data_IF_210553597214
#
_entry.id   IF_210553597214
#
_cell.length_a   1.000
_cell.length_b   1.000
_cell.length_c   1.000
_cell.angle_alpha   90.00
_cell.angle_beta   90.00
_cell.angle_gamma   90.00
#
_symmetry.space_group_name_H-M   'P 1'
#
loop_
_entity.id
_entity.type
_entity.pdbx_description
1 polymer ?
#
# COMPACT_ATOMS: atom_id res chain seq x y z
N UNK A 1 -27.98 10.63 -34.63
CA UNK A 1 -27.86 9.40 -33.63
C UNK A 1 -28.85 8.54 -33.34
N UNK A 2 -28.31 7.11 -34.26
CA UNK A 2 -28.79 6.32 -34.75
C UNK A 2 -29.97 5.78 -33.49
N UNK A 3 -31.29 4.94 -33.39
CA UNK A 3 -31.73 4.58 -32.84
C UNK A 3 -31.08 3.33 -31.71
N UNK A 4 -30.23 2.69 -32.36
CA UNK A 4 -29.06 1.92 -31.80
C UNK A 4 -28.14 2.47 -30.83
N UNK A 5 -27.39 3.98 -31.18
CA UNK A 5 -26.47 4.58 -30.31
C UNK A 5 -27.52 5.50 -29.08
N UNK A 6 -28.89 5.90 -29.27
CA UNK A 6 -29.29 6.34 -28.42
C UNK A 6 -29.64 5.21 -27.61
N UNK A 7 -30.30 3.87 -27.71
CA UNK A 7 -30.39 2.76 -26.69
C UNK A 7 -28.90 2.74 -25.53
N UNK A 8 -27.51 2.60 -26.64
CA UNK A 8 -26.42 2.24 -25.84
C UNK A 8 -26.18 3.54 -24.84
N UNK A 9 -26.65 4.45 -25.18
CA UNK A 9 -26.20 5.73 -24.39
C UNK A 9 -27.53 6.06 -22.96
N UNK A 10 -28.58 5.64 -23.16
CA UNK A 10 -29.17 5.35 -22.16
C UNK A 10 -28.83 4.28 -21.53
N UNK A 11 -28.55 2.71 -21.63
CA UNK A 11 -28.32 1.82 -20.91
C UNK A 11 -27.28 2.04 -20.49
N UNK A 12 -26.13 2.80 -20.68
CA UNK A 12 -24.87 3.68 -20.13
C UNK A 12 -24.72 4.52 -19.03
N UNK A 13 -25.84 5.24 -19.24
CA UNK A 13 -26.43 6.39 -18.77
C UNK A 13 -27.31 5.93 -17.16
N UNK A 14 -28.21 4.81 -17.81
CA UNK A 14 -28.62 4.59 -16.39
C UNK A 14 -27.93 3.29 -15.00
N UNK A 15 -26.68 2.74 -16.08
CA UNK A 15 -25.96 1.99 -15.10
C UNK A 15 -25.07 3.27 -13.87
N UNK A 16 -24.43 4.60 -14.85
CA UNK A 16 -24.34 5.23 -14.37
C UNK A 16 -24.41 6.12 -12.89
N UNK A 17 -26.15 6.61 -13.20
CA UNK A 17 -27.09 6.78 -12.19
C UNK A 17 -26.68 5.62 -10.90
N UNK A 18 -27.04 4.66 -11.33
CA UNK A 18 -27.11 3.43 -10.45
C UNK A 18 -25.85 3.41 -8.80
N UNK A 19 -24.91 3.73 -10.14
CA UNK A 19 -23.12 3.50 -9.30
C UNK A 19 -23.39 4.96 -8.58
N UNK A 20 -23.60 6.12 -9.06
CA UNK A 20 -23.82 7.31 -8.51
C UNK A 20 -24.52 6.89 -7.06
N UNK A 21 -25.95 6.59 -7.39
CA UNK A 21 -26.82 6.70 -6.42
C UNK A 21 -26.05 5.48 -4.95
N UNK A 22 -25.52 4.29 -5.01
CA UNK A 22 -25.03 3.70 -4.36
C UNK A 22 -23.84 4.21 -3.74
N UNK A 23 -22.96 4.97 -4.44
CA UNK A 23 -21.96 5.22 -4.14
C UNK A 23 -22.02 6.64 -2.58
N UNK A 24 -23.06 7.32 -3.34
CA UNK A 24 -23.87 8.38 -2.09
C UNK A 24 -23.98 7.72 -1.10
N UNK A 25 -24.84 6.20 -0.91
CA UNK A 25 -25.36 5.59 0.09
C UNK A 25 -24.44 5.20 0.71
N UNK A 26 -23.09 4.88 0.28
CA UNK A 26 -21.63 4.72 0.97
C UNK A 26 -21.46 5.47 1.98
N UNK A 27 -20.78 6.49 1.09
CA UNK A 27 -20.51 7.61 1.59
C UNK A 27 -21.17 8.67 2.78
N UNK A 28 -22.75 8.38 2.77
CA UNK A 28 -23.43 8.65 4.28
C UNK A 28 -23.38 7.36 5.10
N UNK A 29 -23.47 6.21 4.71
CA UNK A 29 -23.17 5.14 5.49
C UNK A 29 -21.38 5.49 6.35
N UNK A 30 -20.68 6.13 5.97
CA UNK A 30 -19.48 6.35 6.55
C UNK A 30 -19.19 7.13 7.65
N UNK A 31 -20.23 8.06 7.35
CA UNK A 31 -20.19 9.49 8.36
C UNK A 31 -21.58 8.62 9.28
N UNK A 32 -22.70 8.11 8.83
CA UNK A 32 -23.31 7.26 10.38
C UNK A 32 -22.23 6.00 11.05
N UNK A 33 -21.67 5.27 10.41
CA UNK A 33 -20.82 4.49 11.09
C UNK A 33 -19.98 4.96 12.00
N UNK A 34 -19.15 6.21 11.74
CA UNK A 34 -18.21 6.96 12.34
C UNK A 34 -18.69 7.77 13.38
N UNK A 35 -20.34 8.68 13.23
CA UNK A 35 -20.57 9.41 14.29
C UNK A 35 -21.77 8.14 15.15
N UNK A 36 -21.55 6.97 14.96
CA UNK A 36 -22.25 5.61 16.36
C UNK A 36 -20.98 5.45 16.72
N UNK A 37 -19.87 5.57 16.47
CA UNK A 37 -19.01 5.13 17.36
C UNK A 37 -18.39 5.73 18.08
N UNK A 38 -18.54 7.09 18.16
CA UNK A 38 -18.19 8.50 18.33
C UNK A 38 -18.84 8.79 19.40
N UNK A 39 -20.42 8.56 19.22
CA UNK A 39 -21.36 8.94 20.56
C UNK A 39 -22.15 7.91 21.03
N UNK A 40 -21.86 6.67 20.74
CA UNK A 40 -22.48 5.63 21.46
C UNK A 40 -24.02 5.20 20.61
N UNK A 41 -24.49 5.97 19.34
CA UNK A 41 -26.01 5.97 18.90
C UNK A 41 -26.11 3.97 18.39
N UNK A 42 -26.07 3.40 19.34
CA UNK A 42 -26.32 2.07 18.47
C UNK A 42 -27.59 1.97 17.90
N UNK A 43 -28.24 2.40 17.50
CA UNK A 43 -30.05 2.53 16.60
C UNK A 43 -29.31 2.97 15.29
N UNK A 44 -28.35 3.97 15.40
CA UNK A 44 -27.52 4.31 13.67
C UNK A 44 -26.81 3.45 13.44
N UNK A 45 -25.67 3.27 14.45
CA UNK A 45 -24.97 1.36 14.10
C UNK A 45 -26.05 0.75 13.61
N UNK A 46 -26.96 -0.48 13.86
CA UNK A 46 -27.47 -1.60 13.45
C UNK A 46 -28.34 -0.67 12.18
N UNK A 47 -29.14 0.51 11.93
CA UNK A 47 -29.23 1.55 10.38
C UNK A 47 -27.97 0.98 9.72
N UNK A 48 -27.39 1.26 9.98
CA UNK A 48 -25.81 0.99 9.04
C UNK A 48 -25.79 -0.44 8.47
N UNK A 49 -25.49 -1.65 9.38
CA UNK A 49 -25.47 -2.72 9.24
C UNK A 49 -26.50 -3.33 8.59
N UNK A 50 -28.02 -2.79 8.68
CA UNK A 50 -28.94 -3.48 7.57
C UNK A 50 -28.61 -3.18 6.37
N UNK A 51 -28.35 -1.73 6.30
CA UNK A 51 -28.42 -0.66 5.15
C UNK A 51 -27.39 -1.72 4.11
N UNK A 52 -26.32 -2.43 4.74
CA UNK A 52 -25.72 -2.98 3.78
C UNK A 52 -25.92 -4.08 2.87
N UNK A 53 -27.09 -4.76 3.18
CA UNK A 53 -28.35 -5.58 2.52
C UNK A 53 -28.89 -4.97 1.53
N UNK A 54 -29.32 -3.70 1.74
CA UNK A 54 -29.73 -3.41 0.11
C UNK A 54 -28.53 -2.44 -0.67
N UNK A 55 -27.40 -1.98 -0.35
CA UNK A 55 -26.32 -1.90 -1.04
C UNK A 55 -25.89 -3.24 -1.65
N UNK A 56 -25.64 -4.52 -1.47
CA UNK A 56 -25.37 -5.62 -1.77
C UNK A 56 -26.19 -6.19 -2.88
N UNK A 57 -27.69 -5.75 -2.76
CA UNK A 57 -28.57 -6.05 -3.61
C UNK A 57 -28.43 -4.98 -4.83
N UNK A 58 -28.01 -4.05 -4.90
CA UNK A 58 -27.82 -2.81 -5.88
C UNK A 58 -27.34 -3.15 -6.64
N UNK A 59 -25.66 -3.81 -6.07
CA UNK A 59 -24.42 -3.97 -6.79
C UNK A 59 -24.74 -5.07 -7.49
N UNK A 60 -25.49 -6.19 -7.02
CA UNK A 60 -25.65 -7.52 -8.14
C UNK A 60 -26.39 -6.95 -9.33
N UNK A 61 -27.50 -5.80 -8.84
CA UNK A 61 -28.30 -5.35 -10.21
C UNK A 61 -27.53 -4.94 -10.73
N UNK A 62 -26.35 -3.69 -10.84
CA UNK A 62 -25.27 -2.97 -11.64
C UNK A 62 -24.70 -4.00 -12.36
N UNK A 63 -23.99 -5.15 -11.59
CA UNK A 63 -23.59 -6.08 -12.60
C UNK A 63 -24.06 -6.66 -13.28
N UNK A 64 -25.72 -7.17 -12.83
CA UNK A 64 -26.26 -7.76 -14.33
C UNK A 64 -26.67 -6.80 -15.49
N UNK A 65 -27.06 -5.68 -15.08
CA UNK A 65 -27.03 -4.41 -16.29
C UNK A 65 -25.92 -4.39 -16.92
N UNK A 66 -24.30 -4.34 -16.16
CA UNK A 66 -23.41 -4.57 -17.34
C UNK A 66 -23.30 -5.32 -17.99
N UNK A 67 -23.53 -6.73 -17.84
CA UNK A 67 -23.35 -7.79 -18.40
C UNK A 67 -24.67 -8.01 -19.81
N UNK A 68 -25.84 -7.78 -19.30
CA UNK A 68 -26.43 -6.89 -20.05
C UNK A 68 -26.57 -6.42 -21.25
N UNK A 69 -26.14 -5.43 -21.03
CA UNK A 69 -25.15 -4.17 -21.67
C UNK A 69 -24.01 -5.02 -22.76
N UNK A 70 -23.38 -5.94 -21.95
CA UNK A 70 -21.95 -6.45 -23.05
C UNK A 70 -22.36 -7.30 -23.91
N UNK A 71 -23.64 -8.05 -24.07
CA UNK A 71 -24.61 -9.09 -24.41
C UNK A 71 -25.67 -8.49 -25.85
N UNK A 72 -25.91 -7.66 -25.26
CA UNK A 72 -27.00 -6.65 -26.46
C UNK A 72 -26.34 -5.70 -26.98
N UNK A 73 -25.22 -4.88 -27.04
CA UNK A 73 -24.32 -3.82 -27.55
C UNK A 73 -23.49 -4.03 -28.14
N UNK A 74 -22.52 -5.54 -27.99
CA UNK A 74 -21.38 -5.97 -28.24
C UNK A 74 -20.43 -4.35 -28.66
N UNK A 75 -20.19 -3.96 -27.07
CA UNK A 75 -19.44 -2.43 -27.28
C UNK A 75 -17.88 -2.46 -28.03
N UNK A 76 -17.73 -1.38 -28.55
CA UNK A 76 -16.28 -1.08 -28.58
C UNK A 76 -15.48 -0.76 -27.30
N UNK A 77 -14.06 -0.80 -28.09
CA UNK A 77 -13.21 -0.85 -26.60
C UNK A 77 -13.20 0.02 -25.56
N UNK A 78 -13.65 1.19 -25.86
CA UNK A 78 -14.02 2.61 -25.05
C UNK A 78 -15.08 2.15 -23.76
N UNK A 79 -16.59 1.37 -24.80
CA UNK A 79 -17.37 1.42 -23.54
C UNK A 79 -17.43 0.20 -22.92
N UNK A 80 -16.68 -0.95 -23.55
CA UNK A 80 -15.73 -2.03 -23.07
C UNK A 80 -15.15 -1.95 -21.56
N UNK A 81 -13.95 -0.81 -21.80
CA UNK A 81 -13.15 -0.75 -20.55
C UNK A 81 -14.13 0.26 -19.54
N UNK A 82 -15.17 0.91 -19.47
CA UNK A 82 -16.51 1.62 -18.57
C UNK A 82 -16.65 0.61 -17.82
N UNK A 83 -17.29 -0.34 -18.84
CA UNK A 83 -18.52 -1.80 -18.33
C UNK A 83 -17.08 -2.77 -17.76
N UNK A 84 -15.97 -2.81 -18.05
CA UNK A 84 -15.15 -3.55 -17.11
C UNK A 84 -14.89 -2.87 -15.91
N UNK A 85 -14.67 -1.62 -15.62
CA UNK A 85 -14.10 -0.73 -14.55
C UNK A 85 -15.20 -0.71 -13.62
N UNK A 86 -16.38 -0.25 -14.12
CA UNK A 86 -17.78 -0.64 -13.47
C UNK A 86 -18.14 -1.86 -12.78
N UNK A 87 -17.65 -2.75 -13.03
CA UNK A 87 -17.59 -4.12 -12.58
C UNK A 87 -16.63 -4.30 -11.27
N UNK A 88 -15.18 -3.85 -11.76
CA UNK A 88 -14.26 -3.60 -10.28
C UNK A 88 -14.88 -2.44 -9.29
N UNK A 89 -15.42 -1.32 -9.74
CA UNK A 89 -15.95 -0.61 -9.08
C UNK A 89 -16.58 -1.03 -7.89
N UNK A 90 -17.53 -1.80 -8.32
CA UNK A 90 -18.48 -2.78 -7.70
C UNK A 90 -18.25 -3.71 -6.76
N UNK A 91 -16.80 -4.46 -6.74
CA UNK A 91 -16.58 -5.04 -5.95
C UNK A 91 -15.66 -3.85 -5.08
N UNK A 92 -14.77 -2.97 -5.15
CA UNK A 92 -14.62 -1.98 -4.21
C UNK A 92 -15.67 -1.19 -3.33
N UNK A 93 -17.09 -0.85 -3.74
CA UNK A 93 -17.96 -0.48 -3.04
C UNK A 93 -18.36 -1.31 -2.04
N UNK A 94 -18.53 -2.83 -2.69
CA UNK A 94 -19.28 -3.53 -1.56
C UNK A 94 -18.14 -4.05 -0.50
N UNK A 95 -16.70 -4.19 -1.02
CA UNK A 95 -15.93 -3.94 0.23
C UNK A 95 -16.04 -3.01 1.14
N UNK A 96 -15.97 -1.56 0.70
CA UNK A 96 -16.22 -1.09 1.65
C UNK A 96 -17.52 -0.74 2.19
N UNK A 97 -18.48 -1.35 1.88
CA UNK A 97 -20.09 -1.21 2.81
C UNK A 97 -19.80 -2.49 3.89
N UNK A 98 -19.03 -3.51 3.56
CA UNK A 98 -18.31 -4.48 4.50
C UNK A 98 -17.62 -3.71 5.61
N UNK A 99 -17.41 -2.99 5.02
CA UNK A 99 -15.85 -2.40 6.49
C UNK A 99 -16.95 -1.53 7.12
N UNK A 100 -17.84 -0.44 6.63
CA UNK A 100 -18.78 0.33 7.19
C UNK A 100 -19.03 -0.55 8.34
N UNK A 101 -19.48 -1.73 7.80
CA UNK A 101 -21.02 -2.25 8.69
C UNK A 101 -20.25 -3.22 9.77
N UNK A 102 -18.53 -3.29 9.54
CA UNK A 102 -17.92 -4.05 10.28
C UNK A 102 -17.57 -2.57 11.42
N UNK A 103 -17.20 -1.63 11.09
CA UNK A 103 -17.03 -0.22 12.43
C UNK A 103 -18.48 -0.20 12.95
N UNK A 104 -19.37 -0.28 12.10
CA UNK A 104 -21.07 0.02 13.13
C UNK A 104 -20.81 -1.09 13.78
N UNK A 105 -20.76 -2.57 13.54
CA UNK A 105 -20.45 -3.63 14.69
C UNK A 105 -20.10 -3.35 15.58
N UNK A 106 -18.76 -2.82 15.64
CA UNK A 106 -17.55 -2.77 16.83
C UNK A 106 -18.05 -1.81 17.74
N UNK A 107 -18.65 -0.15 17.17
CA UNK A 107 -19.69 0.97 18.17
C UNK A 107 -20.54 0.10 18.79
N UNK A 108 -21.38 -0.67 18.23
CA UNK A 108 -22.35 -1.46 19.25
C UNK A 108 -22.03 -2.36 20.80
N UNK A 109 -20.38 -2.94 20.06
CA UNK A 109 -19.95 -3.85 21.11
C UNK A 109 -18.77 -2.87 21.87
N UNK A 110 -18.59 -1.44 22.03
CA UNK A 110 -17.69 -1.17 22.89
C UNK A 110 -18.78 -1.16 24.25
N UNK A 111 -18.44 -0.71 25.26
CA UNK A 111 -18.92 -0.82 26.69
C UNK A 111 -19.27 1.09 27.22
N UNK A 112 -17.87 1.86 26.45
CA UNK A 112 -17.91 2.71 26.50
C UNK A 112 -17.47 3.28 25.07
N UNK A 113 -17.77 4.89 24.92
CA UNK A 113 -17.77 6.06 23.79
C UNK A 113 -15.73 5.90 23.98
N UNK A 114 -15.07 6.20 22.87
CA UNK A 114 -13.86 5.68 22.56
C UNK A 114 -13.04 7.35 23.66
N UNK A 115 -11.86 6.77 24.41
CA UNK A 115 -11.06 8.26 25.17
C UNK A 115 -10.65 9.48 24.22
N UNK A 116 -10.69 10.44 24.87
CA UNK A 116 -10.73 11.55 23.25
C UNK A 116 -8.96 11.27 22.95
N UNK A 117 -8.56 10.86 23.33
CA UNK A 117 -7.11 10.88 22.61
C UNK A 117 -7.39 9.86 21.35
N UNK A 118 -7.91 9.41 21.13
CA UNK A 118 -8.34 7.76 20.33
C UNK A 118 -9.28 8.34 19.69
N UNK A 119 -10.23 9.18 20.63
CA UNK A 119 -11.45 9.76 19.75
C UNK A 119 -11.16 10.66 18.52
N UNK A 120 -10.39 11.35 18.71
CA UNK A 120 -9.57 12.49 17.83
C UNK A 120 -8.51 11.79 16.73
N UNK A 121 -8.35 11.03 16.80
CA UNK A 121 -7.25 10.18 15.69
C UNK A 121 -8.71 9.84 15.12
N UNK A 122 -9.52 8.80 15.37
CA UNK A 122 -10.54 7.82 14.56
C UNK A 122 -11.33 9.52 13.72
N UNK A 123 -11.83 10.37 14.62
CA UNK A 123 -12.25 11.44 13.78
C UNK A 123 -11.54 12.09 12.50
N UNK A 124 -10.18 12.46 12.93
CA UNK A 124 -9.86 12.97 11.89
C UNK A 124 -9.27 11.85 10.47
N UNK A 125 -9.02 10.42 10.97
CA UNK A 125 -8.65 9.29 9.73
C UNK A 125 -10.03 9.38 9.14
N UNK A 126 -11.03 9.53 10.02
CA UNK A 126 -12.61 9.32 9.41
C UNK A 126 -12.43 10.62 8.03
N UNK A 127 -12.31 11.88 8.79
CA UNK A 127 -12.18 13.26 7.80
C UNK A 127 -11.82 12.60 6.59
N UNK A 128 -10.59 12.41 6.80
CA UNK A 128 -9.54 12.26 5.55
C UNK A 128 -9.94 10.69 4.59
N UNK A 129 -10.53 9.86 5.45
CA UNK A 129 -10.76 9.08 4.28
C UNK A 129 -12.19 9.06 3.93
N UNK A 130 -12.73 9.92 4.39
CA UNK A 130 -14.47 10.47 3.86
C UNK A 130 -13.70 11.00 2.45
N UNK A 131 -12.80 12.07 2.92
CA UNK A 131 -12.30 13.12 1.06
C UNK A 131 -11.80 12.41 0.33
N UNK A 132 -11.13 11.20 1.11
CA UNK A 132 -10.50 10.47 -0.07
C UNK A 132 -11.20 9.80 -1.31
N UNK A 133 -12.22 9.05 -0.51
CA UNK A 133 -13.25 8.02 -1.08
C UNK A 133 -14.44 9.23 -1.89
N UNK A 134 -14.31 10.67 -1.30
CA UNK A 134 -15.52 10.77 -2.22
C UNK A 134 -14.50 11.42 -3.21
N UNK A 135 -13.49 11.80 -3.44
CA UNK A 135 -12.68 12.55 -4.75
C UNK A 135 -12.31 11.10 -5.61
N UNK A 136 -12.73 10.35 -4.85
CA UNK A 136 -11.95 8.45 -5.81
C UNK A 136 -13.47 8.07 -6.81
N UNK A 137 -14.35 8.73 -5.81
CA UNK A 137 -15.98 8.26 -6.38
C UNK A 137 -16.21 9.61 -7.63
N UNK A 138 -15.77 11.00 -7.32
CA UNK A 138 -16.19 11.91 -7.94
C UNK A 138 -15.07 12.02 -9.30
N UNK A 139 -13.80 11.40 -9.15
CA UNK A 139 -12.78 11.03 -10.61
C UNK A 139 -13.29 10.00 -11.06
N UNK A 140 -14.41 8.67 -11.01
CA UNK A 140 -14.82 7.78 -11.71
C UNK A 140 -16.18 8.34 -12.42
N UNK A 141 -17.03 9.37 -11.90
CA UNK A 141 -18.16 9.88 -12.04
C UNK A 141 -17.69 10.48 -12.79
N UNK A 142 -16.90 11.47 -13.38
CA UNK A 142 -16.63 12.50 -14.02
C UNK A 142 -15.67 12.27 -15.38
N UNK A 143 -14.86 10.86 -15.21
CA UNK A 143 -14.07 10.59 -15.91
C UNK A 143 -12.76 11.77 -15.66
N UNK A 144 -12.15 11.95 -14.71
CA UNK A 144 -11.46 13.36 -14.56
C UNK A 144 -10.25 12.24 -13.58
N UNK A 145 -9.26 11.86 -14.49
CA UNK A 145 -8.23 11.40 -14.35
C UNK A 145 -6.82 12.16 -13.71
N UNK A 146 -6.67 13.33 -13.90
CA UNK A 146 -6.31 14.59 -12.86
C UNK A 146 -6.58 14.49 -11.06
N UNK A 147 -7.61 14.47 -11.29
CA UNK A 147 -8.10 13.92 -9.61
C UNK A 147 -8.11 13.00 -8.95
N UNK A 148 -8.06 11.72 -10.20
CA UNK A 148 -7.89 10.03 -9.47
C UNK A 148 -6.46 10.39 -9.10
N UNK A 149 -5.19 10.62 -9.98
CA UNK A 149 -4.05 10.72 -9.78
C UNK A 149 -3.35 11.39 -8.51
N UNK A 150 -4.28 12.38 -7.98
CA UNK A 150 -3.82 13.26 -6.70
C UNK A 150 -4.66 12.73 -5.26
N UNK A 151 -5.75 12.37 -6.00
CA UNK A 151 -6.21 11.47 -4.72
C UNK A 151 -5.99 10.00 -4.23
N UNK A 152 -5.19 9.42 -5.24
CA UNK A 152 -4.21 8.19 -5.38
C UNK A 152 -3.26 8.71 -4.43
N UNK A 153 -2.24 9.69 -4.72
CA UNK A 153 -1.21 9.87 -3.97
C UNK A 153 -1.61 10.87 -2.04
N UNK A 154 -2.92 10.61 -2.09
CA UNK A 154 -3.30 11.24 -0.56
C UNK A 154 -3.61 10.03 0.06
N UNK A 155 -4.28 9.06 -0.71
CA UNK A 155 -4.45 7.80 0.18
C UNK A 155 -3.11 6.86 0.77
N UNK A 156 -2.10 6.79 0.17
CA UNK A 156 -0.73 6.64 0.50
C UNK A 156 -0.57 7.00 1.62
N UNK A 157 -0.52 8.31 2.05
CA UNK A 157 -0.23 9.20 3.49
C UNK A 157 -0.99 8.85 3.80
N UNK A 158 -2.63 8.30 4.27
CA UNK A 158 -3.00 7.65 5.23
C UNK A 158 -2.83 6.69 5.78
N UNK A 159 -2.03 5.93 4.94
CA UNK A 159 -1.42 4.31 5.49
C UNK A 159 -0.22 4.40 6.52
N UNK A 160 -0.08 5.48 6.33
CA UNK A 160 1.36 5.91 7.39
C UNK A 160 0.82 6.56 8.70
N UNK A 161 -0.67 6.70 8.82
CA UNK A 161 -1.18 7.61 10.12
C UNK A 161 -1.66 6.27 10.55
N UNK A 162 -1.65 5.24 10.55
CA UNK A 162 -1.65 3.54 11.42
C UNK A 162 -0.73 3.61 12.57
N UNK A 163 0.19 3.81 12.27
CA UNK A 163 1.47 3.54 13.22
C UNK A 163 1.41 4.54 14.82
N UNK A 164 0.84 5.66 14.44
CA UNK A 164 0.67 6.59 15.62
C UNK A 164 0.08 6.06 16.65
N UNK A 165 -1.43 5.94 15.66
CA UNK A 165 -2.52 5.40 16.17
C UNK A 165 -2.76 4.00 17.04
N UNK A 166 -1.44 3.25 16.58
CA UNK A 166 -1.60 1.73 17.42
C UNK A 166 -0.65 2.27 18.50
N UNK A 167 0.05 2.97 18.74
CA UNK A 167 1.17 3.57 19.86
C UNK A 167 0.18 4.01 21.19
N UNK A 168 -1.13 5.45 20.64
CA UNK A 168 -2.38 5.70 21.36
C UNK A 168 -3.11 4.48 22.09
N UNK A 169 -3.04 3.43 20.89
CA UNK A 169 -3.94 2.59 21.69
C UNK A 169 -3.42 1.51 22.76
N UNK A 170 -2.00 1.11 22.41
CA UNK A 170 -0.89 0.69 23.59
C UNK A 170 -1.37 1.47 24.44
N UNK A 171 -0.62 2.52 24.97
CA UNK A 171 -0.20 3.57 25.52
C UNK A 171 -1.96 3.90 26.81
N UNK A 172 -3.44 3.16 25.74
CA UNK A 172 -4.63 3.41 26.66
C UNK A 172 -4.50 1.86 27.18
N UNK A 173 -3.73 1.08 26.56
CA UNK A 173 -4.03 -0.44 26.99
C UNK A 173 -3.27 -0.34 28.36
N UNK A 174 -1.88 -0.04 28.26
CA UNK A 174 -0.59 0.04 29.48
C UNK A 174 -1.90 0.83 31.30
N UNK A 175 -2.57 1.80 30.36
CA UNK A 175 -3.14 2.49 31.78
C UNK A 175 -3.99 1.72 32.68
N UNK A 176 -4.78 0.82 32.02
CA UNK A 176 -5.13 -0.72 32.45
C UNK A 176 -6.94 0.35 32.62
N UNK A 177 -7.42 1.23 32.35
CA UNK A 177 -8.44 1.62 32.48
C UNK A 177 -10.09 0.79 31.56
N UNK A 178 -9.61 0.37 30.66
CA UNK A 178 -10.53 -0.30 29.28
C UNK A 178 -10.42 -1.75 29.48
N UNK A 179 -11.53 -2.32 29.01
CA UNK A 179 -11.12 -4.05 28.41
C UNK A 179 -10.13 -3.78 27.75
N UNK A 180 -9.58 -5.15 27.70
CA UNK A 180 -8.73 -5.40 26.43
C UNK A 180 -9.90 -5.26 24.90
N UNK A 181 -10.71 -6.12 24.79
CA UNK A 181 -12.14 -5.95 24.25
C UNK A 181 -12.05 -4.99 23.31
N UNK A 182 -12.26 -3.73 24.29
CA UNK A 182 -12.79 -2.57 23.57
C UNK A 182 -11.53 -2.10 22.65
N UNK A 183 -10.57 -2.33 23.48
CA UNK A 183 -9.03 -1.67 22.58
C UNK A 183 -8.80 -2.80 21.24
N UNK A 184 -9.12 -3.97 21.19
CA UNK A 184 -9.32 -4.47 19.90
C UNK A 184 -10.32 -4.16 18.86
N UNK A 185 -11.18 -3.54 19.44
CA UNK A 185 -12.63 -3.13 18.57
C UNK A 185 -11.96 -1.64 18.04
N UNK A 186 -11.56 -1.06 18.67
CA UNK A 186 -10.55 0.01 18.28
C UNK A 186 -9.69 0.16 17.39
N UNK A 187 -8.69 -0.86 17.66
CA UNK A 187 -7.76 -1.25 16.58
C UNK A 187 -8.52 -1.62 15.18
N UNK A 188 -9.43 -2.71 15.86
CA UNK A 188 -10.58 -3.35 13.75
C UNK A 188 -10.59 -2.02 13.51
N UNK A 189 -11.69 -1.14 14.20
CA UNK A 189 -12.12 0.40 13.56
C UNK A 189 -11.03 0.89 12.59
N UNK A 190 -9.78 1.38 12.98
CA UNK A 190 -9.04 1.70 12.55
C UNK A 190 -8.16 0.82 11.50
N UNK A 191 -8.41 -0.03 11.28
CA UNK A 191 -8.02 -1.36 10.16
C UNK A 191 -8.56 -0.82 9.29
N UNK A 192 -10.22 -1.13 9.13
CA UNK A 192 -11.45 -0.85 8.42
C UNK A 192 -11.21 0.51 7.87
N UNK A 193 -10.86 1.36 8.44
CA UNK A 193 -10.70 2.99 7.82
C UNK A 193 -9.50 2.81 7.08
N UNK A 194 -8.61 2.40 7.04
CA UNK A 194 -7.16 2.02 6.66
C UNK A 194 -8.15 1.54 5.42
N UNK A 195 -8.49 0.56 5.00
CA UNK A 195 -9.03 -0.87 4.66
C UNK A 195 -9.89 0.40 3.20
N UNK A 196 -10.83 1.43 3.75
CA UNK A 196 -11.45 2.47 3.06
C UNK A 196 -10.87 2.70 1.96
N UNK A 197 -9.53 3.50 2.38
CA UNK A 197 -9.04 4.53 1.81
C UNK A 197 -7.56 3.51 0.56
N UNK A 198 -7.29 2.04 1.13
CA UNK A 198 -6.89 1.53 -0.01
C UNK A 198 -8.19 1.05 -1.35
N UNK A 199 -9.15 0.64 -0.70
CA UNK A 199 -10.14 0.66 -1.84
C UNK A 199 -10.61 2.00 -2.71
N UNK A 200 -10.15 2.94 -2.06
CA UNK A 200 -10.80 3.92 -2.63
C UNK A 200 -9.69 4.56 -3.71
N UNK A 201 -8.21 4.21 -3.44
CA UNK A 201 -6.92 4.18 -4.38
C UNK A 201 -6.89 3.03 -5.40
N UNK A 202 -8.03 1.79 -5.35
CA UNK A 202 -8.16 0.97 -6.28
C UNK A 202 -9.22 1.66 -7.48
N UNK A 203 -10.35 2.49 -7.50
CA UNK A 203 -11.25 3.47 -7.93
C UNK A 203 -10.63 4.44 -8.08
N UNK A 204 -9.62 5.00 -8.09
CA UNK A 204 -8.44 5.67 -8.68
C UNK A 204 -8.01 5.20 -9.84
N UNK A 205 -7.29 4.11 -9.63
CA UNK A 205 -6.37 3.02 -10.89
C UNK A 205 -7.69 2.64 -11.78
N UNK A 206 -8.52 2.71 -11.27
CA UNK A 206 -9.80 2.08 -12.35
C UNK A 206 -10.23 2.84 -13.06
N UNK A 207 -10.09 4.36 -12.81
CA UNK A 207 -10.95 5.50 -13.52
C UNK A 207 -9.27 6.24 -14.72
N UNK A 208 -8.56 5.85 -13.80
CA UNK A 208 -7.15 6.30 -14.81
C UNK A 208 -7.52 4.92 -16.27
N UNK A 209 -7.57 3.63 -15.86
CA UNK A 209 -8.02 2.18 -17.12
C UNK A 209 -8.79 2.94 -17.83
N UNK A 210 -9.82 3.52 -16.97
CA UNK A 210 -11.12 3.79 -18.12
C UNK A 210 -10.84 4.85 -18.82
N UNK A 211 -10.35 5.97 -18.60
CA UNK A 211 -10.09 7.15 -19.33
C UNK A 211 -8.74 6.98 -20.06
N UNK A 212 -7.81 6.52 -19.86
CA UNK A 212 -6.39 6.69 -20.33
C UNK A 212 -5.93 5.46 -20.96
N UNK A 213 -6.32 4.34 -20.33
CA UNK A 213 -6.19 2.97 -20.93
C UNK A 213 -4.93 2.17 -20.10
N UNK A 214 -4.85 3.45 -19.37
CA UNK A 214 -3.32 2.87 -18.00
C UNK A 214 -3.62 1.41 -17.12
N UNK A 215 -2.85 1.03 -17.47
CA UNK A 215 -2.87 -0.02 -16.38
C UNK A 215 -2.59 -0.24 -15.12
N UNK A 216 -2.58 -0.63 -14.19
CA UNK A 216 -2.15 -0.64 -12.71
C UNK A 216 -0.07 -0.94 -13.42
N UNK A 217 0.45 0.03 -12.50
CA UNK A 217 2.04 -0.43 -12.61
C UNK A 217 2.39 -1.67 -12.17
N UNK A 218 3.28 -2.22 -12.28
CA UNK A 218 4.00 -2.90 -11.56
C UNK A 218 4.53 -2.31 -10.47
N UNK A 219 4.34 -3.37 -9.22
CA UNK A 219 5.01 -2.67 -7.79
C UNK A 219 6.45 -2.38 -7.62
N UNK A 220 6.89 -1.57 -7.50
CA UNK A 220 8.57 -0.96 -7.30
C UNK A 220 8.61 -1.23 -6.01
N UNK A 221 9.82 -2.39 -5.86
CA UNK A 221 9.90 -2.60 -4.35
C UNK A 221 11.13 -1.83 -3.92
N UNK A 222 10.56 -1.01 -2.59
CA UNK A 222 12.67 -0.42 -2.09
C UNK A 222 13.03 -1.38 -1.02
N UNK A 223 14.35 -1.65 -1.49
CA UNK A 223 14.93 -2.50 -0.57
C UNK A 223 16.05 -1.91 0.21
N UNK A 224 16.72 -2.49 1.66
CA UNK A 224 17.73 -2.07 1.62
C UNK A 224 18.51 -2.64 2.03
N UNK A 225 19.97 -2.75 1.41
CA UNK A 225 20.79 -3.33 2.17
C UNK A 225 21.80 -3.49 3.29
N UNK A 226 21.73 -3.93 4.37
CA UNK A 226 22.32 -2.91 6.05
C UNK A 226 23.54 -4.39 6.28
N UNK A 227 24.71 -3.83 6.44
CA UNK A 227 25.80 -4.25 7.38
C UNK A 227 26.50 -3.89 8.22
N UNK A 228 27.43 -3.43 8.94
CA UNK A 228 28.09 -3.06 10.43
C UNK A 228 28.79 -1.24 9.18
N UNK A 229 29.54 -1.71 8.17
CA UNK A 229 30.30 -0.36 7.76
C UNK A 229 29.80 -0.14 6.31
N UNK A 230 29.02 -0.24 5.18
CA UNK A 230 28.35 0.11 4.34
C UNK A 230 29.63 0.07 3.45
N UNK A 231 30.86 -0.58 3.44
CA UNK A 231 31.95 -0.82 2.79
C UNK A 231 32.15 -1.57 1.46
N UNK A 232 31.72 -2.77 1.65
CA UNK A 232 31.89 -3.74 0.52
C UNK A 232 30.64 -4.26 0.11
N UNK A 233 29.88 -5.73 0.68
CA UNK A 233 29.09 -6.43 0.72
C UNK A 233 27.67 -5.43 0.13
N UNK A 234 27.48 -4.84 0.80
CA UNK A 234 26.11 -3.59 0.58
C UNK A 234 26.36 -3.21 -0.50
N UNK A 235 27.50 -2.32 -0.93
CA UNK A 235 27.31 -1.72 -2.25
C UNK A 235 27.04 -2.47 -3.28
N UNK A 236 27.96 -3.76 -3.53
CA UNK A 236 27.71 -4.52 -4.26
C UNK A 236 26.51 -4.81 -4.22
N UNK A 237 25.62 -5.25 -3.80
CA UNK A 237 24.25 -5.58 -3.40
C UNK A 237 23.17 -4.47 -4.27
N UNK A 238 23.66 -3.57 -3.50
CA UNK A 238 22.94 -2.20 -4.33
C UNK A 238 23.27 -2.02 -5.82
N UNK A 239 24.59 -2.15 -6.24
CA UNK A 239 24.55 -2.02 -7.68
C UNK A 239 24.28 -3.05 -8.38
N UNK A 240 23.89 -4.50 -7.88
CA UNK A 240 23.34 -5.32 -8.39
C UNK A 240 21.77 -5.16 -8.65
N UNK A 241 21.04 -4.67 -8.01
CA UNK A 241 20.24 -4.18 -7.55
C UNK A 241 19.38 -3.30 -8.93
N UNK A 242 20.40 -2.27 -8.51
CA UNK A 242 19.69 -1.60 -9.92
C UNK A 242 20.26 -1.35 -10.98
N UNK A 243 21.57 -2.55 -11.42
CA UNK A 243 21.11 -3.17 -12.94
C UNK A 243 19.91 -4.28 -13.22
N UNK A 244 20.20 -5.22 -12.01
CA UNK A 244 19.29 -6.32 -12.55
C UNK A 244 17.85 -6.11 -12.48
N UNK A 245 17.26 -4.96 -11.87
CA UNK A 245 16.12 -4.59 -11.52
C UNK A 245 15.34 -3.24 -11.54
N UNK A 246 15.84 -2.52 -12.79
CA UNK A 246 15.60 -0.79 -13.16
C UNK A 246 14.44 -0.92 -12.72
N UNK A 247 13.20 -1.24 -13.31
CA UNK A 247 11.60 -0.88 -13.37
C UNK A 247 11.06 -1.52 -12.16
N UNK A 248 11.77 -2.60 -11.23
CA UNK A 248 11.08 -3.63 -10.55
C UNK A 248 11.03 -3.28 -8.99
N UNK A 249 12.58 -2.41 -8.59
CA UNK A 249 13.14 -2.17 -7.53
C UNK A 249 14.38 -0.86 -7.40
N UNK A 250 13.93 -0.42 -6.34
CA UNK A 250 14.82 0.36 -5.74
C UNK A 250 15.63 -0.01 -4.53
N UNK A 251 16.75 0.22 -4.93
CA UNK A 251 17.93 -0.54 -3.70
C UNK A 251 18.88 0.56 -2.99
N UNK A 252 18.88 0.71 -1.93
CA UNK A 252 19.46 1.62 -1.27
C UNK A 252 20.82 0.40 -0.59
N UNK A 253 22.21 1.24 0.17
CA UNK A 253 22.57 0.67 1.01
C UNK A 253 23.13 1.08 2.18
N UNK A 254 23.44 0.73 3.49
CA UNK A 254 23.68 1.65 4.84
C UNK A 254 24.22 0.76 5.71
N UNK A 255 25.06 1.39 6.88
CA UNK A 255 25.88 0.85 7.52
C UNK A 255 25.74 1.62 9.27
N UNK A 256 25.62 0.64 9.88
CA UNK A 256 25.19 0.93 11.50
C UNK A 256 26.43 1.61 11.90
N UNK A 257 27.69 1.69 11.79
CA UNK A 257 28.72 2.19 11.56
C UNK A 257 29.29 2.53 10.36
N UNK A 258 29.22 3.32 9.67
CA UNK A 258 29.68 3.48 8.26
C UNK A 258 31.30 3.87 7.84
N UNK A 259 31.70 3.71 7.39
CA UNK A 259 32.82 3.58 6.99
C UNK A 259 33.01 4.78 6.04
N UNK A 260 34.52 5.67 6.45
CA UNK A 260 35.16 7.15 6.26
C UNK A 260 34.54 6.86 4.59
N UNK A 261 35.38 6.37 3.70
CA UNK A 261 35.37 5.95 2.57
C UNK A 261 35.34 4.67 2.18
N UNK A 262 34.81 4.40 0.64
CA UNK A 262 34.30 3.07 0.13
C UNK A 262 35.94 2.83 -0.74
N UNK A 263 36.61 1.45 -0.23
CA UNK A 263 37.80 1.18 -1.55
C UNK A 263 37.72 1.55 -2.97
N UNK A 264 38.71 2.15 -3.38
CA UNK A 264 39.18 2.49 -4.61
C UNK A 264 39.30 1.23 -5.61
N UNK A 265 39.44 -0.07 -5.16
CA UNK A 265 39.34 -1.46 -5.84
C UNK A 265 38.17 -2.03 -5.55
N UNK A 266 37.25 -1.88 -4.87
CA UNK A 266 35.87 -2.12 -4.86
C UNK A 266 35.74 -1.81 -5.80
N UNK A 267 35.29 -0.01 -5.98
CA UNK A 267 34.59 0.49 -7.09
C UNK A 267 34.99 0.08 -8.24
N UNK A 268 36.88 -0.08 -8.19
CA UNK A 268 37.01 -1.17 -9.63
C UNK A 268 36.62 -2.34 -10.10
N UNK A 269 36.35 -3.06 -9.05
CA UNK A 269 35.34 -4.23 -9.19
C UNK A 269 34.42 -3.86 -9.40
N UNK A 270 33.39 -3.31 -9.24
CA UNK A 270 32.07 -2.83 -9.64
C UNK A 270 31.61 -2.27 -10.83
N UNK A 271 32.80 -1.57 -11.63
CA UNK A 271 32.75 -1.19 -12.83
C UNK A 271 33.47 -2.22 -13.80
N UNK A 272 34.22 -2.79 -13.58
CA UNK A 272 34.73 -3.92 -14.12
C UNK A 272 33.48 -4.84 -15.17
N UNK A 273 32.48 -4.60 -13.89
CA UNK A 273 31.27 -5.63 -14.07
C UNK A 273 29.93 -5.09 -14.88
N UNK A 274 30.56 -3.80 -15.63
CA UNK A 274 29.38 -3.03 -15.36
C UNK A 274 28.44 -1.95 -14.93
N UNK A 275 28.65 -1.83 -13.53
CA UNK A 275 27.67 -1.33 -12.60
C UNK A 275 28.09 -0.40 -12.46
N UNK A 276 27.11 0.89 -12.01
CA UNK A 276 27.80 2.00 -11.20
C UNK A 276 26.79 2.78 -10.07
N UNK A 277 27.74 2.68 -9.31
CA UNK A 277 27.28 3.18 -7.82
C UNK A 277 26.77 4.72 -7.82
N UNK A 278 26.04 5.03 -7.46
CA UNK A 278 24.82 6.07 -7.63
C UNK A 278 25.42 7.22 -6.39
N UNK A 279 26.14 6.90 -5.41
CA UNK A 279 27.08 7.39 -4.32
C UNK A 279 28.06 6.50 -4.00
N UNK A 280 29.69 7.24 -3.65
CA UNK A 280 30.63 7.04 -3.45
C UNK A 280 30.89 6.58 -2.42
N UNK A 281 30.18 6.95 -1.54
CA UNK A 281 30.25 7.28 0.35
C UNK A 281 29.61 6.54 0.76
N UNK A 282 29.94 5.89 2.04
CA UNK A 282 29.25 4.71 2.81
C UNK A 282 28.20 5.48 3.26
N UNK A 283 27.09 5.06 3.25
CA UNK A 283 25.88 5.84 3.92
C UNK A 283 25.52 5.28 5.51
N UNK A 284 25.21 6.06 6.53
CA UNK A 284 24.53 5.84 7.88
C UNK A 284 23.26 5.51 7.68
N UNK A 285 22.99 4.14 8.11
CA UNK A 285 21.46 3.77 8.51
C UNK A 285 20.58 5.10 9.28
N UNK A 286 21.14 5.67 10.12
CA UNK A 286 20.48 6.89 10.72
C UNK A 286 20.98 8.16 10.31
N UNK A 287 20.64 8.19 8.92
CA UNK A 287 20.76 9.22 8.27
C UNK A 287 19.25 9.69 7.95
N UNK A 288 18.76 10.82 8.09
CA UNK A 288 17.46 11.28 7.73
C UNK A 288 17.70 10.75 6.01
N UNK A 289 18.17 10.74 5.52
CA UNK A 289 17.93 10.03 4.23
C UNK A 289 17.55 8.58 3.96
N UNK A 290 17.45 7.85 5.04
CA UNK A 290 16.67 6.45 5.05
C UNK A 290 15.53 6.72 6.29
N UNK A 291 14.46 7.02 5.70
CA UNK A 291 13.14 6.46 6.44
C UNK A 291 13.06 4.76 6.59
N UNK A 292 13.11 4.05 7.75
CA UNK A 292 12.66 2.49 7.67
C UNK A 292 12.13 2.10 7.02
N UNK A 293 10.81 3.04 7.40
CA UNK A 293 9.30 2.40 6.92
C UNK A 293 8.79 2.94 5.52
N UNK A 294 10.07 3.76 4.76
CA UNK A 294 9.69 3.81 3.60
C UNK A 294 10.11 2.19 2.78
N UNK A 295 10.85 0.99 3.47
CA UNK A 295 11.27 0.28 2.70
C UNK A 295 10.10 -0.88 3.07
N UNK A 296 10.29 -1.80 1.86
CA UNK A 296 9.56 -2.89 1.75
C UNK A 296 10.09 -4.04 2.80
N UNK A 297 11.49 -4.36 2.13
CA UNK A 297 12.23 -5.24 3.03
C UNK A 297 13.67 -4.87 3.19
N UNK A 298 14.09 -5.32 4.37
CA UNK A 298 15.48 -4.52 4.63
C UNK A 298 16.38 -5.93 5.22
N UNK A 299 17.37 -6.06 4.13
CA UNK A 299 18.52 -7.28 4.69
C UNK A 299 19.84 -6.96 4.98
N UNK A 300 19.89 -7.69 6.31
CA UNK A 300 21.09 -7.45 7.06
C UNK A 300 22.14 -8.28 6.48
N UNK A 301 23.23 -7.80 6.57
CA UNK A 301 24.74 -9.06 6.56
C UNK A 301 25.71 -8.78 7.62
N UNK A 302 25.40 -10.31 8.09
CA UNK A 302 26.28 -10.52 9.55
C UNK A 302 26.15 -9.90 10.77
N UNK A 303 24.88 -9.45 11.11
CA UNK A 303 24.48 -8.82 12.12
C UNK A 303 22.71 -9.00 11.81
N UNK A 304 21.68 -8.40 13.15
CA UNK A 304 20.50 -7.98 13.23
C UNK A 304 20.30 -6.42 13.13
N UNK A 305 20.05 -6.06 12.34
CA UNK A 305 19.43 -4.50 12.06
C UNK A 305 18.65 -3.99 13.46
N UNK A 306 17.65 -5.27 13.44
CA UNK A 306 17.11 -4.69 14.87
C UNK A 306 17.52 -3.78 16.14
N UNK A 307 18.77 -4.69 15.90
CA UNK A 307 19.44 -4.32 17.03
C UNK A 307 19.78 -2.47 17.29
N UNK A 308 19.61 -2.02 16.21
CA UNK A 308 20.38 -1.12 15.67
C UNK A 308 19.19 0.04 15.42
N UNK A 309 17.89 -0.07 15.62
CA UNK A 309 16.70 0.68 14.99
C UNK A 309 15.37 0.94 16.65
N UNK A 310 15.38 1.84 16.65
CA UNK A 310 13.97 2.40 17.77
C UNK A 310 12.61 1.52 17.47
N UNK A 311 12.80 1.14 16.38
CA UNK A 311 11.21 0.39 16.07
C UNK A 311 11.53 -0.15 14.87
N UNK A 312 10.90 -1.60 14.66
CA UNK A 312 10.39 -2.27 13.33
C UNK A 312 8.56 -1.94 13.13
N UNK A 313 9.20 -1.17 11.45
CA UNK A 313 8.22 -0.85 10.83
C UNK A 313 6.65 -2.08 10.63
N UNK A 314 5.41 -2.12 11.03
CA UNK A 314 5.01 -3.27 10.51
C UNK A 314 4.87 -4.04 9.02
N UNK A 315 4.99 -2.85 8.54
CA UNK A 315 5.21 -3.13 6.85
C UNK A 315 6.66 -3.49 6.12
N UNK A 316 7.58 -3.48 7.12
CA UNK A 316 8.80 -3.70 6.54
C UNK A 316 9.36 -5.28 6.81
N UNK A 317 9.81 -5.82 5.50
CA UNK A 317 10.14 -7.25 6.03
C UNK A 317 11.71 -7.68 6.43
N UNK A 318 12.41 -8.03 7.69
CA UNK A 318 13.22 -7.96 8.21
C UNK A 318 13.94 -9.42 7.62
N UNK A 319 14.81 -9.43 6.42
CA UNK A 319 16.01 -10.83 6.43
C UNK A 319 17.11 -10.84 6.86
N UNK A 320 17.61 -11.61 7.23
CA UNK A 320 19.61 -11.86 7.32
C UNK A 320 20.14 -12.64 6.43
N UNK A 321 20.82 -12.05 5.75
CA UNK A 321 21.45 -13.30 4.99
C UNK A 321 22.93 -13.10 5.24
N UNK A 322 23.48 -14.95 5.13
CA UNK A 322 24.72 -15.27 5.55
C UNK A 322 25.61 -14.69 4.09
N UNK A 323 26.21 -13.53 4.51
CA UNK A 323 27.13 -13.21 3.28
C UNK A 323 28.25 -13.13 4.06
N UNK A 324 29.74 -12.84 3.56
CA UNK A 324 31.22 -13.24 4.02
C UNK A 324 31.26 -11.72 3.89
N UNK A 325 31.70 -11.06 4.94
CA UNK A 325 32.12 -10.07 5.16
C UNK A 325 33.59 -9.47 3.46
N UNK A 326 33.54 -8.60 3.15
CA UNK A 326 34.64 -8.26 2.72
C UNK A 326 35.76 -8.36 2.88
N UNK A 327 36.87 -8.70 1.90
CA UNK A 327 38.49 -9.30 2.05
C UNK A 327 38.46 -8.22 2.98
N UNK A 328 39.49 -8.44 4.15
CA UNK A 328 40.02 -7.61 4.98
C UNK A 328 41.38 -6.59 4.16
N UNK A 329 41.99 -7.22 3.51
CA UNK A 329 42.91 -6.62 2.48
C UNK A 329 42.28 -6.94 0.73
N UNK A 330 41.62 -5.73 0.16
CA UNK A 330 41.50 -5.65 -1.00
C UNK A 330 42.90 -5.63 -2.11
N UNK A 331 43.80 -5.48 -1.37
CA UNK A 331 45.27 -5.56 -3.05
C UNK A 331 45.86 -7.14 -2.55
N UNK A 332 45.68 -8.10 -1.92
CA UNK A 332 45.13 -9.32 -1.56
C UNK A 332 45.33 -10.30 -2.74
N UNK A 333 46.46 -11.06 -3.07
CA UNK A 333 46.11 -11.94 -4.43
C UNK A 333 45.06 -12.96 -3.96
N UNK A 334 44.04 -12.94 -3.02
CA UNK A 334 42.52 -13.57 -3.24
C UNK A 334 41.95 -12.64 -3.25
N UNK A 335 41.94 -11.45 -2.78
CA UNK A 335 40.33 -10.40 -3.14
C UNK A 335 39.43 -10.28 -3.83
N UNK A 336 40.04 -10.86 -5.32
CA UNK A 336 39.21 -10.59 -6.54
C UNK A 336 38.57 -12.02 -5.98
N UNK A 337 38.95 -13.24 -5.89
CA UNK A 337 38.44 -14.02 -5.79
C UNK A 337 37.24 -14.20 -4.38
N UNK A 338 37.56 -13.36 -3.39
CA UNK A 338 36.42 -13.26 -2.29
C UNK A 338 35.52 -12.39 -2.83
N UNK A 339 35.39 -11.31 -3.61
CA UNK A 339 34.48 -10.43 -4.03
C UNK A 339 33.85 -11.10 -5.16
N UNK A 340 34.63 -12.21 -6.12
CA UNK A 340 34.14 -13.05 -7.16
C UNK A 340 32.36 -13.53 -6.36
N UNK A 341 33.30 -14.43 -5.05
CA UNK A 341 32.23 -15.58 -4.12
C UNK A 341 30.98 -14.39 -3.72
N UNK A 342 31.21 -13.16 -3.12
CA UNK A 342 30.23 -12.32 -2.59
C UNK A 342 29.44 -12.05 -3.84
N UNK A 343 29.81 -11.61 -4.73
CA UNK A 343 29.03 -11.11 -5.90
C UNK A 343 27.77 -12.43 -6.64
N UNK A 344 28.86 -13.47 -6.83
CA UNK A 344 28.20 -14.54 -7.13
C UNK A 344 26.51 -14.73 -6.50
N UNK A 345 26.81 -15.21 -4.93
CA UNK A 345 25.94 -15.36 -3.96
C UNK A 345 25.10 -14.28 -3.98
N UNK A 346 25.38 -12.92 -4.03
CA UNK A 346 24.12 -11.89 -4.01
C UNK A 346 23.73 -11.42 -4.94
N UNK A 347 24.26 -12.20 -6.30
CA UNK A 347 23.55 -12.23 -7.78
C UNK A 347 22.31 -12.97 -7.24
N UNK A 348 22.68 -14.39 -6.97
CA UNK A 348 21.62 -15.25 -6.71
C UNK A 348 20.55 -15.47 -5.87
N UNK A 349 21.16 -14.56 -4.43
CA UNK A 349 20.40 -14.35 -3.31
C UNK A 349 19.05 -13.09 -3.62
N UNK A 350 19.70 -11.99 -4.49
CA UNK A 350 18.54 -10.58 -4.56
C UNK A 350 17.65 -11.44 -6.05
N UNK A 351 18.62 -11.87 -6.73
CA UNK A 351 17.07 -12.67 -7.58
C UNK A 351 16.12 -13.38 -7.21
N UNK A 352 16.65 -14.35 -6.44
CA UNK A 352 15.58 -15.09 -5.74
C UNK A 352 14.66 -14.11 -4.86
N UNK A 353 15.06 -13.15 -3.90
CA UNK A 353 14.09 -12.13 -3.56
C UNK A 353 13.38 -11.53 -4.58
N UNK A 354 14.04 -11.04 -5.86
CA UNK A 354 12.80 -10.29 -6.24
C UNK A 354 12.16 -11.15 -7.11
N UNK A 355 12.10 -12.37 -7.48
CA UNK A 355 11.09 -13.40 -8.01
C UNK A 355 10.22 -13.70 -6.95
N UNK A 356 10.94 -13.61 -5.76
CA UNK A 356 8.95 -13.71 -5.15
C UNK A 356 8.41 -12.88 -4.32
N UNK A 357 8.95 -11.44 -4.16
CA UNK A 357 8.76 -9.87 -4.46
C UNK A 357 7.23 -10.14 -5.51
N UNK A 358 7.87 -10.58 -6.75
CA UNK A 358 7.21 -10.28 -7.80
C UNK A 358 5.91 -11.32 -8.21
N UNK A 359 5.98 -12.76 -6.96
CA UNK A 359 4.98 -13.29 -7.26
C UNK A 359 5.26 -14.34 -8.58
N UNK A 360 6.44 -14.25 -9.06
CA UNK A 360 6.88 -15.29 -9.80
C UNK A 360 7.69 -16.67 -9.01
N UNK A 361 7.92 -17.61 -9.64
CA UNK A 361 8.27 -19.12 -8.97
C UNK A 361 9.25 -18.71 -9.02
N UNK A 362 10.23 -19.35 -7.40
CA UNK A 362 11.41 -19.27 -7.18
C UNK A 362 11.62 -20.80 -7.96
N UNK A 363 12.27 -21.42 -8.92
CA UNK A 363 13.27 -22.54 -9.20
C UNK A 363 14.28 -22.76 -8.13
#
# INVERSE_FOLDING_TARGET
MTHYEQRLENDLSQIHTNVATVAGTIQQALKNAVYALLTGDSDLAYSVVLGDLAVNRAMRDIDRQCHAFVAQHQPSAGHLRRISSVLRLEIELERIGDYLASIAREAVQLSETPPDSVRKNIDFLADQVGKVLQNAIESFLDDDPELARTTKNVAYEIERTYESTFADLLNEGEKGTRPLRDLFALLIVFNRLGRIADQSKNICEDTLFTVTGETKQPKVYKVLFVDEKNDCATQIAEAIGHKSFPDSGKFDSAGWNPAENIDPALLGFIERRGHALDSVVASSLMSTAHEISDYHVIVSFGGNVLDHIAAAPFHTIFLNWDIAPGPADLESSNAEKELEDIYNELVRQISNLMLALRGENVD
#
